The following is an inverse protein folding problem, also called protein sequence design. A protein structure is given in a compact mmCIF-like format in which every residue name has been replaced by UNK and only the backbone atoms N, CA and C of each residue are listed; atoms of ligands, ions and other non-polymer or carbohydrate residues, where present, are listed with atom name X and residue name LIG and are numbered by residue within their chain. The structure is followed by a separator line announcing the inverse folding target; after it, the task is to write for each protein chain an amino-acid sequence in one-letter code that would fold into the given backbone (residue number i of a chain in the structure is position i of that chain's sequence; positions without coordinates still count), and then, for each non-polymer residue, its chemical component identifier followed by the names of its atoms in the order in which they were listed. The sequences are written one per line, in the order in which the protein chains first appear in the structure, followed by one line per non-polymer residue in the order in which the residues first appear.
data_IF_768834436433
#
_entry.id   IF_768834436433
#
_cell.length_a   1.000
_cell.length_b   1.000
_cell.length_c   1.000
_cell.angle_alpha   90.00
_cell.angle_beta   90.00
_cell.angle_gamma   90.00
#
_symmetry.space_group_name_H-M   'P 1'
#
loop_
_entity.id
_entity.type
_entity.pdbx_description
1 polymer ?
#
# COMPACT_ATOMS: atom_id res chain seq x y z
N UNK A 1 15.30 -43.69 -10.71
CA UNK A 1 15.37 -41.72 -10.71
C UNK A 1 16.16 -41.51 -9.70
N UNK A 2 17.59 -40.83 -9.43
CA UNK A 2 17.65 -40.09 -8.17
C UNK A 2 17.01 -38.84 -8.15
N UNK A 3 16.07 -38.52 -6.49
CA UNK A 3 15.61 -37.86 -5.98
C UNK A 3 16.51 -36.62 -6.45
N UNK A 4 15.06 -35.18 -6.67
CA UNK A 4 15.43 -33.82 -7.19
C UNK A 4 16.01 -33.40 -5.55
N UNK A 5 16.93 -32.50 -5.50
CA UNK A 5 17.86 -31.59 -4.23
C UNK A 5 16.35 -31.77 -3.37
N UNK A 6 15.36 -31.14 -3.91
CA UNK A 6 14.09 -30.81 -3.22
C UNK A 6 13.72 -31.93 -2.45
N UNK A 7 12.90 -32.77 -3.07
CA UNK A 7 12.21 -33.83 -2.83
C UNK A 7 13.72 -34.74 -1.60
N UNK A 8 15.08 -34.83 -1.78
CA UNK A 8 15.67 -35.05 -0.55
C UNK A 8 15.53 -34.83 0.93
N UNK A 9 15.26 -33.21 0.51
CA UNK A 9 14.97 -32.29 1.71
C UNK A 9 13.68 -32.67 2.59
N UNK A 10 12.65 -33.04 1.61
CA UNK A 10 11.65 -33.20 2.30
C UNK A 10 11.27 -34.81 2.63
N UNK A 11 12.46 -35.64 2.10
CA UNK A 11 12.80 -37.21 2.86
C UNK A 11 13.07 -37.04 3.99
N UNK A 12 14.52 -35.68 3.96
CA UNK A 12 15.15 -36.10 5.54
C UNK A 12 14.43 -35.57 6.51
N UNK A 13 13.43 -34.53 6.40
CA UNK A 13 12.35 -33.69 7.24
C UNK A 13 10.94 -34.81 7.45
N UNK A 14 10.70 -35.82 7.01
CA UNK A 14 9.53 -36.85 7.17
C UNK A 14 10.36 -37.77 8.29
N UNK A 15 11.82 -38.28 8.18
CA UNK A 15 12.73 -38.95 9.19
C UNK A 15 12.99 -38.61 10.12
N UNK A 16 12.90 -37.03 10.41
CA UNK A 16 12.99 -36.45 11.76
C UNK A 16 11.66 -35.91 12.84
N UNK A 17 10.58 -35.92 11.41
CA UNK A 17 9.30 -35.64 12.43
C UNK A 17 8.92 -36.80 12.68
N UNK A 18 9.15 -37.96 12.86
CA UNK A 18 8.95 -39.48 13.33
C UNK A 18 8.97 -39.21 14.67
N UNK A 19 9.32 -38.62 15.43
CA UNK A 19 9.88 -38.65 17.20
C UNK A 19 9.00 -37.25 17.89
N UNK A 20 7.80 -36.50 17.57
CA UNK A 20 7.74 -35.76 18.74
C UNK A 20 6.24 -35.94 18.92
N UNK A 21 5.53 -36.18 20.00
CA UNK A 21 4.06 -36.51 20.65
C UNK A 21 3.77 -34.37 20.35
N UNK A 22 2.18 -34.76 19.78
CA UNK A 22 1.54 -33.74 19.88
C UNK A 22 1.86 -33.15 21.47
N UNK A 23 2.21 -32.21 22.07
CA UNK A 23 2.51 -31.71 23.22
C UNK A 23 1.84 -30.47 23.30
N UNK A 24 0.57 -30.07 23.70
CA UNK A 24 -0.22 -29.45 24.03
C UNK A 24 0.91 -28.08 25.00
N UNK A 25 1.01 -27.02 23.80
CA UNK A 25 2.12 -26.14 24.74
C UNK A 25 2.03 -24.46 24.10
N UNK A 26 0.93 -24.10 25.46
CA UNK A 26 1.36 -22.46 25.35
C UNK A 26 2.31 -22.35 26.26
N UNK A 27 3.13 -22.49 25.19
CA UNK A 27 4.62 -22.10 25.61
C UNK A 27 5.10 -20.70 25.56
N UNK A 28 4.72 -19.39 26.30
CA UNK A 28 5.24 -18.02 26.22
C UNK A 28 6.64 -17.87 26.07
N UNK A 29 7.06 -17.52 24.80
CA UNK A 29 8.34 -17.29 24.25
C UNK A 29 8.30 -15.40 24.14
N UNK A 30 9.24 -15.07 24.61
CA UNK A 30 9.35 -13.53 24.44
C UNK A 30 10.31 -13.35 23.69
N UNK A 31 9.75 -12.51 22.47
CA UNK A 31 10.44 -11.50 21.66
C UNK A 31 12.29 -10.99 22.27
N UNK A 32 13.23 -11.54 22.03
CA UNK A 32 14.50 -10.92 22.23
C UNK A 32 15.02 -9.92 21.12
N UNK A 33 15.13 -8.89 21.37
CA UNK A 33 15.92 -8.10 20.52
C UNK A 33 17.10 -8.50 20.56
N UNK A 34 18.15 -8.47 19.71
CA UNK A 34 19.69 -8.58 19.39
C UNK A 34 19.93 -7.63 20.48
N UNK A 35 21.12 -8.48 20.99
CA UNK A 35 21.65 -7.77 22.07
C UNK A 35 22.71 -6.98 21.58
N UNK A 36 23.08 -7.11 20.72
CA UNK A 36 24.07 -6.22 19.70
C UNK A 36 23.51 -6.12 17.75
N UNK A 37 23.23 -5.08 16.96
CA UNK A 37 22.89 -5.01 16.36
C UNK A 37 23.95 -5.42 14.97
N UNK A 38 25.15 -5.22 15.42
CA UNK A 38 26.62 -5.83 14.58
C UNK A 38 26.54 -7.21 14.77
N UNK A 39 25.84 -8.01 15.96
CA UNK A 39 25.95 -9.53 15.77
C UNK A 39 24.70 -10.41 15.10
N UNK A 40 23.66 -9.59 14.96
CA UNK A 40 22.37 -10.15 14.93
C UNK A 40 23.22 -11.08 13.36
N UNK A 41 22.27 -11.99 13.15
CA UNK A 41 21.90 -13.05 11.65
C UNK A 41 22.07 -11.98 10.79
N UNK A 42 23.05 -11.90 9.33
CA UNK A 42 22.58 -11.15 8.64
C UNK A 42 21.53 -11.55 7.56
N UNK A 43 20.75 -12.32 7.98
CA UNK A 43 19.95 -12.28 6.93
C UNK A 43 18.72 -13.07 7.54
N UNK A 44 17.31 -12.82 7.47
CA UNK A 44 16.03 -12.82 8.24
C UNK A 44 14.84 -13.71 7.11
N UNK A 45 14.30 -14.91 7.06
CA UNK A 45 13.33 -15.11 5.90
C UNK A 45 12.02 -14.72 6.90
N UNK A 46 10.90 -14.40 6.60
CA UNK A 46 9.53 -14.69 6.77
C UNK A 46 8.16 -15.45 5.95
N UNK A 47 7.69 -15.89 6.66
CA UNK A 47 6.36 -16.34 6.25
C UNK A 47 5.11 -15.72 6.45
N UNK A 48 4.14 -15.32 5.99
CA UNK A 48 2.62 -15.14 6.54
C UNK A 48 1.91 -15.86 6.22
N UNK A 49 0.94 -16.39 7.02
CA UNK A 49 -0.12 -17.39 6.52
C UNK A 49 -1.60 -16.49 6.83
N UNK A 50 -2.07 -16.78 5.81
CA UNK A 50 -3.38 -15.95 6.33
C UNK A 50 -4.88 -16.83 6.36
N UNK A 51 -5.69 -16.70 7.35
CA UNK A 51 -7.27 -17.07 7.71
C UNK A 51 -7.34 -17.61 6.30
N UNK A 52 -8.37 -18.54 5.85
CA UNK A 52 -8.85 -19.31 5.02
C UNK A 52 -10.16 -17.94 4.61
N UNK A 53 -10.86 -17.32 5.74
CA UNK A 53 -11.51 -16.01 5.89
C UNK A 53 -11.01 -14.91 5.00
N UNK A 54 -9.12 -14.20 4.49
CA UNK A 54 -9.12 -13.40 4.22
C UNK A 54 -8.74 -13.71 2.60
N UNK A 55 -9.43 -14.70 2.02
CA UNK A 55 -9.02 -14.91 0.79
C UNK A 55 -8.07 -14.33 -0.31
N UNK A 56 -7.06 -14.99 0.56
CA UNK A 56 -5.38 -14.79 -0.02
C UNK A 56 -4.53 -16.10 0.02
N UNK A 57 -3.77 -16.45 -0.78
CA UNK A 57 -2.31 -17.44 -0.58
C UNK A 57 -1.45 -16.68 0.47
N UNK A 58 -0.49 -17.54 1.25
CA UNK A 58 0.11 -17.30 2.08
C UNK A 58 1.19 -16.51 1.47
N UNK A 59 2.69 -15.97 2.38
CA UNK A 59 3.26 -14.97 1.42
C UNK A 59 4.91 -15.07 1.99
N UNK A 60 5.72 -15.07 1.42
CA UNK A 60 6.91 -15.00 2.04
C UNK A 60 8.05 -13.93 1.48
N UNK A 61 8.82 -14.13 2.70
CA UNK A 61 10.51 -12.79 2.53
C UNK A 61 11.76 -13.52 2.85
N UNK A 62 12.51 -13.37 1.70
CA UNK A 62 13.73 -14.34 1.92
C UNK A 62 14.61 -13.10 1.55
N UNK A 63 15.73 -13.17 2.40
CA UNK A 63 17.06 -12.84 2.95
C UNK A 63 17.18 -10.88 3.31
N UNK A 64 16.13 -11.07 3.96
CA UNK A 64 15.64 -9.66 4.81
C UNK A 64 17.01 -9.40 5.60
N UNK A 65 17.25 -8.15 5.87
CA UNK A 65 17.96 -7.53 6.92
C UNK A 65 16.81 -7.48 8.18
N UNK A 66 17.49 -7.62 9.80
CA UNK A 66 16.81 -7.23 10.69
C UNK A 66 15.71 -6.35 10.64
N UNK A 67 16.03 -4.95 10.38
CA UNK A 67 15.16 -3.80 10.16
C UNK A 67 14.05 -4.06 9.42
N UNK A 68 14.72 -4.12 8.34
CA UNK A 68 13.67 -4.56 7.00
C UNK A 68 12.31 -5.64 8.01
N UNK A 69 12.47 -6.78 8.03
CA UNK A 69 11.57 -7.39 9.14
C UNK A 69 11.16 -6.94 9.81
N UNK A 70 11.66 -6.25 11.05
CA UNK A 70 10.95 -5.52 11.99
C UNK A 70 10.21 -4.44 11.68
N UNK A 71 10.18 -3.49 10.47
CA UNK A 71 9.40 -2.32 10.09
C UNK A 71 8.60 -2.71 9.31
N UNK A 72 8.79 -4.14 8.36
CA UNK A 72 7.81 -4.02 7.08
C UNK A 72 6.83 -5.16 7.90
N UNK A 73 7.12 -5.58 8.84
CA UNK A 73 6.04 -7.20 9.38
C UNK A 73 6.23 -7.24 10.99
N UNK A 74 7.06 -6.98 11.56
CA UNK A 74 6.47 -7.06 13.34
C UNK A 74 6.15 -5.72 13.65
N UNK A 75 6.40 -4.55 13.08
CA UNK A 75 5.84 -3.32 14.04
C UNK A 75 4.24 -3.52 13.41
N UNK A 76 4.21 -3.19 12.42
CA UNK A 76 2.87 -3.24 11.72
C UNK A 76 1.76 -4.26 11.97
N UNK A 77 2.60 -5.79 12.44
CA UNK A 77 1.41 -6.33 13.32
C UNK A 77 1.62 -6.17 14.50
N UNK A 78 2.30 -5.63 15.46
CA UNK A 78 2.24 -5.26 16.90
C UNK A 78 1.16 -4.09 17.18
N UNK A 79 1.24 -3.31 16.41
CA UNK A 79 0.47 -1.88 16.73
C UNK A 79 -0.73 -1.86 16.02
N UNK A 80 -1.19 -3.15 15.54
CA UNK A 80 -2.77 -2.95 14.89
C UNK A 80 -2.80 -2.39 13.34
N UNK A 81 -1.38 -1.81 13.26
CA UNK A 81 -1.86 -1.09 11.97
C UNK A 81 -1.78 -1.67 10.34
N UNK A 82 -2.38 -1.21 9.59
CA UNK A 82 -2.61 -1.84 8.02
C UNK A 82 -0.63 -1.70 7.52
N UNK A 83 -0.93 -2.90 7.17
CA UNK A 83 0.77 -3.07 6.59
C UNK A 83 0.39 -3.86 5.39
N UNK A 84 1.29 -3.93 3.98
CA UNK A 84 0.81 -4.34 3.16
C UNK A 84 1.91 -5.56 2.58
N UNK A 85 1.57 -6.45 2.09
CA UNK A 85 1.95 -8.09 2.24
C UNK A 85 1.83 -8.13 0.27
N UNK A 86 2.43 -8.22 -0.63
CA UNK A 86 2.54 -8.19 -1.78
C UNK A 86 1.79 -6.90 -2.34
N UNK A 87 2.07 -5.58 -1.54
CA UNK A 87 1.36 -4.60 -2.50
C UNK A 87 -0.24 -4.89 -2.10
N UNK A 88 -0.61 -5.80 -1.25
CA UNK A 88 -2.14 -5.76 -0.90
C UNK A 88 -2.49 -5.37 0.41
N UNK A 89 -3.70 -4.52 0.83
CA UNK A 89 -3.90 -4.18 2.16
C UNK A 89 -4.01 -5.44 3.34
N UNK A 90 -3.00 -5.61 4.13
CA UNK A 90 -3.13 -6.66 5.12
C UNK A 90 -3.55 -6.34 6.59
N UNK A 91 -4.22 -6.34 7.36
CA UNK A 91 -4.70 -6.49 9.01
C UNK A 91 -4.31 -7.40 9.94
N UNK A 92 -3.89 -7.22 10.84
CA UNK A 92 -3.32 -8.27 11.66
C UNK A 92 -4.69 -9.41 12.39
N UNK A 93 -5.97 -9.07 11.64
CA UNK A 93 -7.14 -10.13 12.16
C UNK A 93 -7.16 -11.02 10.59
N UNK A 94 -6.40 -10.85 9.81
CA UNK A 94 -6.65 -11.31 8.69
C UNK A 94 -5.58 -12.64 8.52
N UNK A 95 -4.53 -12.59 9.50
CA UNK A 95 -3.03 -13.23 9.32
C UNK A 95 -3.10 -14.60 10.91
N UNK A 96 -3.48 -15.52 10.22
CA UNK A 96 -3.60 -16.91 11.03
C UNK A 96 -1.86 -17.18 11.52
N UNK A 97 -0.95 -17.21 11.43
CA UNK A 97 0.53 -16.98 11.69
C UNK A 97 1.80 -16.21 10.80
N UNK A 98 2.59 -15.97 11.50
CA UNK A 98 3.94 -15.32 11.01
C UNK A 98 4.94 -16.19 11.64
N UNK A 99 5.52 -16.78 10.71
CA UNK A 99 6.96 -17.31 11.14
C UNK A 99 7.93 -16.67 10.78
N UNK A 100 9.17 -16.59 11.49
CA UNK A 100 10.57 -15.75 11.07
C UNK A 100 11.57 -16.60 11.61
N UNK A 101 12.53 -16.94 10.31
CA UNK A 101 13.77 -17.62 10.40
C UNK A 101 14.97 -16.80 10.42
N UNK A 102 16.03 -17.28 10.73
CA UNK A 102 17.32 -16.51 11.03
C UNK A 102 18.38 -17.52 10.45
N UNK A 103 19.57 -16.79 9.43
CA UNK A 103 20.20 -17.39 8.95
C UNK A 103 21.46 -17.02 8.78
N UNK A 104 23.06 -17.44 8.76
CA UNK A 104 23.93 -16.81 8.50
C UNK A 104 24.06 -16.25 7.29
N UNK A 105 23.57 -17.21 6.65
CA UNK A 105 24.21 -16.86 4.81
C UNK A 105 22.71 -16.70 4.16
N UNK A 106 22.62 -16.41 3.08
CA UNK A 106 21.87 -16.04 2.09
C UNK A 106 20.82 -17.10 1.80
N UNK A 107 19.56 -16.92 1.35
CA UNK A 107 18.93 -18.55 1.27
C UNK A 107 19.84 -19.41 -0.31
N UNK A 108 19.82 -18.86 -1.00
CA UNK A 108 20.62 -19.10 -1.74
C UNK A 108 22.11 -19.85 -1.98
N UNK A 109 22.29 -19.10 -0.80
CA UNK A 109 23.70 -20.39 -0.46
C UNK A 109 23.01 -21.26 0.90
N UNK A 110 22.40 -21.03 1.71
CA UNK A 110 21.67 -22.64 2.25
C UNK A 110 21.49 -23.42 1.46
N UNK A 111 20.75 -22.53 0.14
CA UNK A 111 20.41 -23.91 -0.78
C UNK A 111 21.54 -24.77 -1.37
N UNK A 112 22.81 -24.38 -1.76
CA UNK A 112 23.81 -24.30 -2.23
C UNK A 112 24.19 -26.23 -1.15
N UNK A 113 24.23 -25.98 -0.19
CA UNK A 113 24.38 -26.86 1.29
C UNK A 113 23.42 -27.73 0.31
N UNK A 114 22.57 -28.01 -0.03
CA UNK A 114 21.75 -29.36 -0.50
C UNK A 114 21.86 -29.46 -1.59
N UNK A 115 22.79 -29.23 -2.79
CA UNK A 115 23.15 -29.10 -3.99
C UNK A 115 22.61 -28.37 -5.22
N UNK A 116 21.69 -27.20 -4.68
CA UNK A 116 21.01 -26.56 -5.85
C UNK A 116 21.87 -25.38 -6.08
N UNK A 117 22.40 -25.50 -7.31
CA UNK A 117 23.20 -24.44 -7.58
C UNK A 117 22.19 -22.73 -7.77
N UNK A 118 23.54 -21.73 -7.80
CA UNK A 118 22.75 -20.42 -7.82
C UNK A 118 21.66 -20.00 -9.34
N UNK A 119 22.22 -20.68 -10.26
CA UNK A 119 21.32 -20.69 -11.11
C UNK A 119 19.92 -21.10 -11.46
N UNK A 120 19.97 -22.62 -11.08
CA UNK A 120 19.15 -23.37 -10.37
C UNK A 120 17.86 -22.55 -9.15
N UNK A 121 18.49 -22.28 -8.40
CA UNK A 121 17.41 -21.40 -7.26
C UNK A 121 17.18 -20.32 -7.62
N UNK A 122 17.50 -19.41 -9.07
CA UNK A 122 15.94 -18.73 -9.58
C UNK A 122 15.34 -19.20 -10.33
N UNK A 123 15.08 -20.20 -10.63
CA UNK A 123 14.17 -21.20 -11.32
C UNK A 123 12.78 -21.50 -10.44
N UNK A 124 13.35 -21.56 -9.03
CA UNK A 124 12.53 -22.23 -7.94
C UNK A 124 11.55 -21.47 -7.76
N UNK A 125 10.53 -22.55 -7.72
CA UNK A 125 9.34 -21.87 -7.18
C UNK A 125 9.21 -21.38 -5.52
N UNK A 126 7.80 -20.67 -5.47
CA UNK A 126 7.91 -19.56 -4.35
C UNK A 126 7.99 -20.99 -2.90
N UNK A 127 7.46 -22.58 -3.14
CA UNK A 127 7.20 -23.31 -2.23
C UNK A 127 8.28 -24.21 -1.87
N UNK A 128 9.12 -23.94 -3.43
CA UNK A 128 10.69 -24.64 -3.08
C UNK A 128 11.15 -23.93 -2.53
N UNK A 129 11.49 -22.77 -2.67
CA UNK A 129 12.53 -21.33 -1.57
C UNK A 129 12.17 -21.90 -0.49
N UNK A 130 10.54 -21.74 0.17
CA UNK A 130 10.16 -22.08 1.17
C UNK A 130 10.44 -23.29 1.77
N UNK A 131 10.81 -24.22 0.84
CA UNK A 131 10.77 -25.81 1.25
C UNK A 131 12.87 -25.50 2.11
N UNK A 132 13.29 -24.69 1.55
CA UNK A 132 14.81 -24.59 1.60
C UNK A 132 14.65 -23.78 3.31
N UNK A 133 13.83 -22.31 3.44
CA UNK A 133 13.95 -21.99 4.93
C UNK A 133 13.53 -22.94 5.89
N UNK A 134 12.14 -24.02 5.48
CA UNK A 134 11.68 -24.78 6.52
C UNK A 134 12.92 -25.95 6.78
N UNK A 135 13.67 -25.80 6.06
CA UNK A 135 15.29 -26.84 6.64
C UNK A 135 16.31 -26.23 6.92
N UNK A 136 15.97 -25.28 7.28
CA UNK A 136 16.94 -24.07 8.55
C UNK A 136 16.81 -24.60 9.71
N UNK A 137 18.10 -24.99 10.25
CA UNK A 137 17.62 -25.56 11.85
C UNK A 137 17.79 -24.26 12.80
N UNK A 138 16.50 -24.28 14.00
CA UNK A 138 17.03 -23.38 14.83
C UNK A 138 16.36 -22.17 14.92
N UNK A 139 15.40 -22.18 14.00
CA UNK A 139 14.94 -20.56 14.06
C UNK A 139 13.13 -20.60 14.27
N UNK A 140 12.65 -21.87 13.99
CA UNK A 140 10.85 -22.00 13.94
C UNK A 140 10.39 -22.01 15.21
N UNK A 141 9.64 -20.54 15.48
CA UNK A 141 8.62 -20.31 16.02
C UNK A 141 8.56 -19.20 16.95
N UNK A 142 8.58 -18.20 15.65
CA UNK A 142 8.25 -16.77 16.46
C UNK A 142 6.68 -17.18 16.85
N UNK A 143 5.78 -17.31 17.83
CA UNK A 143 4.26 -17.40 18.17
C UNK A 143 4.08 -16.03 18.03
N UNK A 144 3.53 -15.37 17.35
CA UNK A 144 2.82 -13.77 17.42
C UNK A 144 1.80 -13.73 17.99
N UNK A 145 1.30 -13.41 19.03
CA UNK A 145 0.01 -14.26 19.79
C UNK A 145 -1.24 -14.09 19.11
N UNK A 146 -2.15 -14.84 19.54
CA UNK A 146 -3.33 -14.76 19.03
C UNK A 146 -3.98 -13.43 19.86
N UNK A 147 -4.42 -12.28 19.20
CA UNK A 147 -4.73 -11.10 19.53
C UNK A 147 -5.85 -11.71 21.15
N UNK A 148 -5.34 -11.40 22.12
CA UNK A 148 -6.37 -11.68 23.29
C UNK A 148 -7.57 -10.15 22.84
N UNK A 149 -8.50 -10.49 22.16
CA UNK A 149 -9.48 -10.23 22.09
C UNK A 149 -9.92 -9.46 22.85
N UNK A 150 -9.94 -7.82 23.58
CA UNK A 150 -10.78 -7.10 24.62
C UNK A 150 -12.17 -7.35 23.35
N UNK A 151 -13.36 -7.52 24.11
CA UNK A 151 -14.58 -7.44 23.15
C UNK A 151 -14.84 -6.39 22.31
N UNK A 152 -15.13 -6.94 21.31
CA UNK A 152 -15.54 -6.21 20.13
C UNK A 152 -16.56 -4.99 20.43
N UNK A 153 -17.04 -4.84 21.54
CA UNK A 153 -17.44 -3.62 21.77
C UNK A 153 -16.96 -2.93 22.78
N UNK A 154 -15.33 -3.13 23.15
CA UNK A 154 -14.68 -2.30 23.71
C UNK A 154 -13.46 -2.10 23.49
N UNK A 155 -13.43 -1.88 22.44
CA UNK A 155 -11.97 -1.12 22.10
C UNK A 155 -12.17 0.12 20.72
N UNK A 156 -12.74 1.23 21.00
CA UNK A 156 -12.83 2.51 19.67
C UNK A 156 -11.77 2.65 20.37
N UNK A 157 -10.50 2.31 19.83
CA UNK A 157 -9.11 3.75 20.55
C UNK A 157 -10.04 4.68 18.61
N UNK A 158 -10.26 5.52 19.05
CA UNK A 158 -11.18 6.35 18.69
C UNK A 158 -10.20 7.04 17.17
N UNK A 159 -10.08 6.85 16.24
CA UNK A 159 -8.68 7.03 15.56
C UNK A 159 -9.01 8.76 15.88
N UNK A 160 -7.94 9.65 15.66
CA UNK A 160 -8.27 10.99 15.42
C UNK A 160 -8.52 11.57 14.80
N UNK A 161 -10.08 12.12 15.37
CA UNK A 161 -11.49 12.30 14.88
C UNK A 161 -10.63 13.01 13.86
N UNK A 162 -10.46 12.54 12.14
CA UNK A 162 -10.43 13.32 11.31
C UNK A 162 -11.20 14.42 10.97
N UNK A 163 -10.54 16.00 11.34
CA UNK A 163 -11.75 17.15 11.39
C UNK A 163 -12.17 17.21 9.92
N UNK A 164 -13.73 17.00 10.08
CA UNK A 164 -14.76 16.26 8.94
C UNK A 164 -14.42 17.59 7.99
N UNK A 165 -13.58 18.65 8.05
CA UNK A 165 -13.66 19.84 6.90
C UNK A 165 -12.42 19.52 6.14
N UNK A 166 -11.54 18.80 6.77
CA UNK A 166 -10.02 18.39 6.06
C UNK A 166 -10.40 18.01 4.31
N UNK A 167 -9.97 18.21 3.53
CA UNK A 167 -10.29 17.65 2.69
C UNK A 167 -8.11 17.50 1.84
N UNK A 168 -7.32 16.63 1.47
CA UNK A 168 -5.96 16.19 1.09
C UNK A 168 -6.43 16.80 -0.36
N UNK A 169 -5.84 17.57 -1.12
CA UNK A 169 -5.27 17.66 -2.75
C UNK A 169 -4.52 17.58 -3.31
N UNK A 170 -4.35 16.25 -4.32
CA UNK A 170 -3.48 16.07 -5.32
C UNK A 170 -3.64 16.84 -6.51
N UNK A 171 -2.98 17.16 -6.58
CA UNK A 171 -2.57 18.45 -7.66
C UNK A 171 -1.78 18.38 -8.86
N UNK A 172 -1.28 18.54 -9.91
CA UNK A 172 -0.27 19.08 -11.01
C UNK A 172 -0.06 20.51 -10.75
N UNK A 173 0.73 20.97 -11.99
CA UNK A 173 1.37 22.25 -12.22
C UNK A 173 0.04 23.37 -13.00
N UNK A 174 -1.46 22.89 -13.26
CA UNK A 174 -2.13 23.66 -13.35
C UNK A 174 -2.89 24.55 -12.06
N UNK A 175 -2.05 25.57 -12.08
CA UNK A 175 -2.32 26.37 -10.99
C UNK A 175 -3.67 27.00 -10.83
N UNK A 176 -4.19 27.15 -11.97
CA UNK A 176 -5.64 27.95 -12.15
C UNK A 176 -6.78 26.84 -11.84
N UNK A 177 -6.72 25.47 -11.99
CA UNK A 177 -7.98 24.93 -11.74
C UNK A 177 -8.01 23.98 -10.35
N UNK A 178 -6.04 24.24 -9.75
CA UNK A 178 -6.03 24.60 -8.51
C UNK A 178 -6.79 25.42 -7.47
N UNK A 179 -6.56 26.60 -7.86
CA UNK A 179 -7.28 27.63 -7.10
C UNK A 179 -8.35 27.32 -7.04
N UNK A 180 -9.05 27.37 -8.91
CA UNK A 180 -10.52 27.11 -8.50
C UNK A 180 -11.30 26.22 -7.59
N UNK A 181 -10.52 25.11 -7.67
CA UNK A 181 -10.82 23.98 -6.99
C UNK A 181 -10.23 24.07 -5.22
N UNK A 182 -9.57 24.68 -5.19
CA UNK A 182 -9.60 25.33 -3.78
C UNK A 182 -10.65 26.57 -3.66
N UNK A 183 -10.64 27.16 -3.66
CA UNK A 183 -12.08 28.46 -3.92
C UNK A 183 -13.24 27.52 -3.66
N UNK A 184 -13.53 26.28 -4.77
CA UNK A 184 -14.89 25.13 -4.56
C UNK A 184 -14.69 24.85 -2.87
N UNK A 185 -13.70 24.16 -2.79
CA UNK A 185 -13.60 23.63 -1.34
C UNK A 185 -13.93 24.48 -0.21
N UNK A 186 -13.24 25.87 -0.20
CA UNK A 186 -13.45 26.56 0.62
C UNK A 186 -15.05 27.45 0.81
N UNK A 187 -15.68 27.68 -0.32
CA UNK A 187 -16.60 27.69 -0.32
C UNK A 187 -18.01 26.97 0.26
N UNK A 188 -17.76 25.26 -0.01
CA UNK A 188 -18.00 25.13 0.45
C UNK A 188 -17.88 24.35 2.46
N UNK A 189 -17.30 25.69 3.19
CA UNK A 189 -16.72 25.69 4.36
C UNK A 189 -15.86 24.46 4.36
N UNK A 190 -15.10 23.58 3.24
CA UNK A 190 -14.37 22.70 3.53
C UNK A 190 -12.49 23.32 3.49
N UNK A 191 -11.71 22.71 4.55
CA UNK A 191 -10.63 23.20 4.51
C UNK A 191 -9.52 22.25 3.63
N UNK A 192 -9.17 22.68 3.13
CA UNK A 192 -7.90 22.14 1.89
C UNK A 192 -6.91 22.37 2.12
N UNK A 193 -5.97 20.86 2.37
CA UNK A 193 -4.75 21.01 2.89
C UNK A 193 -3.65 21.15 1.94
N UNK A 194 -2.77 22.44 2.01
CA UNK A 194 -1.88 22.69 1.32
C UNK A 194 -0.62 21.81 1.39
N UNK A 195 0.06 21.94 0.89
CA UNK A 195 1.10 21.14 0.33
C UNK A 195 2.39 21.62 1.59
N UNK A 196 2.90 22.91 1.47
CA UNK A 196 3.47 23.08 2.54
C UNK A 196 2.85 22.86 3.99
N UNK A 197 1.73 23.09 4.59
CA UNK A 197 0.95 22.83 5.34
C UNK A 197 1.27 21.47 5.76
N UNK A 198 0.57 20.15 4.39
CA UNK A 198 1.29 19.22 4.47
C UNK A 198 2.45 18.54 5.13
N UNK A 199 3.62 19.42 4.40
CA UNK A 199 4.91 19.47 4.73
C UNK A 199 5.32 19.51 6.43
N UNK A 200 4.98 20.84 7.34
CA UNK A 200 5.13 20.98 8.16
C UNK A 200 4.07 20.16 9.04
N UNK A 201 3.14 19.53 8.27
CA UNK A 201 2.73 18.17 9.12
C UNK A 201 3.38 17.15 9.99
N UNK A 202 4.18 16.59 8.71
CA UNK A 202 4.98 15.77 9.08
C UNK A 202 6.57 16.19 10.04
N UNK A 203 6.42 17.13 10.50
CA UNK A 203 7.86 17.54 11.87
C UNK A 203 9.39 17.13 11.02
N UNK A 204 9.50 17.24 9.91
CA UNK A 204 10.46 16.80 9.16
C UNK A 204 11.13 17.92 8.63
N UNK A 205 12.29 18.10 8.78
CA UNK A 205 12.83 19.37 7.72
C UNK A 205 13.11 19.39 6.24
N UNK A 206 13.37 17.74 6.03
CA UNK A 206 12.80 17.39 4.46
C UNK A 206 12.00 16.33 4.30
N UNK A 207 11.04 16.05 4.47
CA UNK A 207 10.54 14.67 3.97
C UNK A 207 10.13 14.33 2.73
N UNK A 208 10.11 13.06 2.63
CA UNK A 208 9.67 12.30 1.35
C UNK A 208 8.45 12.61 0.72
N UNK A 209 8.02 13.13 -0.50
CA UNK A 209 6.86 12.86 -1.25
C UNK A 209 6.05 12.21 -0.20
N UNK A 210 6.33 10.74 -0.68
CA UNK A 210 5.77 9.59 0.19
C UNK A 210 5.85 9.81 1.44
N UNK A 211 6.27 10.41 2.12
CA UNK A 211 6.35 10.37 3.71
C UNK A 211 5.11 11.69 3.99
N UNK A 212 5.19 12.83 3.25
CA UNK A 212 4.30 13.59 3.69
C UNK A 212 3.25 13.34 3.28
N UNK A 213 2.52 12.15 2.39
CA UNK A 213 1.38 11.60 2.27
C UNK A 213 1.14 10.53 2.98
N UNK A 214 1.89 9.81 3.09
CA UNK A 214 1.78 8.95 4.54
C UNK A 214 0.92 9.45 6.09
N UNK A 215 1.28 10.81 6.28
CA UNK A 215 0.96 11.47 7.58
C UNK A 215 0.25 12.56 7.31
N UNK A 216 -0.44 12.94 5.62
CA UNK A 216 -1.51 13.78 5.29
C UNK A 216 -2.74 13.38 5.50
N UNK A 217 -2.65 12.07 4.73
CA UNK A 217 -4.04 11.38 4.16
C UNK A 217 -4.58 11.30 5.12
N UNK A 218 -4.53 10.76 5.85
CA UNK A 218 -4.75 9.54 7.38
C UNK A 218 -5.95 10.89 8.21
N UNK A 219 -4.76 11.95 8.15
CA UNK A 219 -5.54 13.42 9.12
C UNK A 219 -6.53 14.18 8.06
N UNK A 220 -6.72 13.58 7.02
CA UNK A 220 -7.90 14.53 5.65
C UNK A 220 -9.32 13.43 6.45
N UNK A 221 -10.63 13.90 5.85
CA UNK A 221 -11.49 13.06 6.03
C UNK A 221 -11.51 12.67 4.40
N UNK A 222 -11.30 13.50 3.39
CA UNK A 222 -11.45 12.97 2.04
C UNK A 222 -9.85 13.46 1.09
N UNK A 223 -9.54 12.71 0.15
CA UNK A 223 -8.57 12.81 -0.59
C UNK A 223 -9.48 13.41 -2.15
N UNK A 224 -8.96 14.42 -2.61
CA UNK A 224 -9.38 15.14 -4.32
C UNK A 224 -8.43 14.67 -5.02
N UNK A 225 -8.69 14.11 -5.87
CA UNK A 225 -7.28 14.04 -7.12
C UNK A 225 -7.97 14.92 -8.03
N UNK A 226 -6.69 15.85 -8.52
CA UNK A 226 -7.50 17.23 -9.54
C UNK A 226 -6.56 16.49 -10.63
N UNK A 227 -7.41 15.96 -11.53
CA UNK A 227 -6.47 15.37 -13.13
C UNK A 227 -6.69 16.96 -13.96
N UNK A 228 -5.69 17.03 -14.79
CA UNK A 228 -5.27 18.18 -15.66
C UNK A 228 -4.36 17.58 -16.92
N UNK A 229 -5.05 17.81 -17.87
CA UNK A 229 -4.11 17.79 -19.12
C UNK A 229 -2.67 18.12 -18.98
N UNK A 230 -1.86 18.34 -18.22
CA UNK A 230 -0.55 18.85 -18.03
C UNK A 230 0.56 18.77 -18.72
N UNK A 231 0.57 17.31 -19.31
CA UNK A 231 1.32 17.05 -20.59
C UNK A 231 1.13 16.44 -21.73
N UNK A 232 2.11 16.81 -22.76
CA UNK A 232 1.80 16.16 -24.11
C UNK A 232 2.68 14.96 -24.27
N UNK A 233 2.08 13.96 -24.85
CA UNK A 233 2.65 12.70 -24.57
C UNK A 233 1.99 11.94 -25.99
N UNK A 234 2.88 10.92 -26.30
CA UNK A 234 2.80 10.06 -27.44
C UNK A 234 3.46 9.09 -27.41
N UNK A 235 3.82 7.33 -27.06
CA UNK A 235 4.36 6.38 -27.06
C UNK A 235 5.10 6.35 -28.24
N UNK A 236 6.86 5.84 -28.31
CA UNK A 236 8.04 6.24 -29.12
C UNK A 236 6.78 5.04 -30.12
N UNK A 237 7.34 5.77 -31.02
CA UNK A 237 6.49 5.07 -32.71
C UNK A 237 6.83 3.69 -33.04
N UNK A 238 8.35 2.97 -32.58
CA UNK A 238 8.52 1.86 -32.58
C UNK A 238 8.21 1.01 -31.55
N UNK A 239 7.13 1.68 -30.33
CA UNK A 239 6.51 0.62 -29.09
C UNK A 239 5.25 0.51 -29.65
N UNK A 240 4.47 1.74 -30.65
CA UNK A 240 2.83 1.72 -30.89
C UNK A 240 2.40 0.66 -31.79
N UNK A 241 3.19 0.06 -32.04
CA UNK A 241 2.84 -0.81 -33.54
C UNK A 241 2.18 -0.55 -34.45
N UNK A 242 0.99 -0.59 -34.71
CA UNK A 242 0.07 -0.11 -36.05
C UNK A 242 -1.45 0.93 -35.09
N UNK A 243 -1.40 1.01 -33.32
CA UNK A 243 -2.42 1.61 -33.17
C UNK A 243 -2.49 3.13 -33.14
N UNK A 244 -3.53 3.79 -33.72
CA UNK A 244 -3.45 5.07 -34.04
C UNK A 244 -3.73 6.30 -32.75
N UNK A 245 -4.27 5.28 -31.81
CA UNK A 245 -4.25 6.04 -30.61
C UNK A 245 -2.61 6.03 -30.00
N UNK A 246 -2.34 5.39 -29.62
CA UNK A 246 -0.82 5.18 -29.05
C UNK A 246 0.03 5.63 -29.94
N UNK A 247 -0.10 6.24 -30.94
CA UNK A 247 1.33 6.51 -32.25
C UNK A 247 0.11 8.41 -32.00
N UNK A 248 -0.94 8.85 -31.54
CA UNK A 248 -0.95 10.21 -31.77
C UNK A 248 -0.41 10.54 -30.63
N UNK A 249 -0.19 12.08 -30.68
CA UNK A 249 -0.27 12.95 -29.59
C UNK A 249 -1.31 13.04 -28.75
N UNK A 250 -1.57 13.09 -27.40
CA UNK A 250 -2.44 12.97 -26.44
C UNK A 250 -1.80 13.62 -25.60
N UNK A 251 -2.64 14.36 -24.36
CA UNK A 251 -2.53 14.83 -23.09
C UNK A 251 -2.85 13.79 -22.14
N UNK A 252 -2.13 14.30 -21.01
CA UNK A 252 -1.98 13.79 -19.41
C UNK A 252 -1.50 14.01 -18.63
N UNK A 253 -2.51 13.79 -17.02
CA UNK A 253 -1.97 14.60 -16.27
C UNK A 253 -0.29 13.70 -15.47
N UNK A 254 0.61 14.92 -14.75
CA UNK A 254 1.67 14.77 -14.43
C UNK A 254 1.86 13.30 -13.87
N UNK A 255 2.86 12.86 -14.06
CA UNK A 255 3.54 11.58 -14.10
C UNK A 255 3.47 11.62 -11.82
N UNK A 256 3.73 12.64 -11.54
CA UNK A 256 3.78 12.76 -10.02
C UNK A 256 2.58 12.84 -9.51
N UNK A 257 1.24 13.65 -10.26
CA UNK A 257 -0.03 12.89 -9.65
C UNK A 257 -0.80 11.85 -10.22
N UNK A 258 -0.15 11.06 -11.15
CA UNK A 258 -0.65 9.99 -11.47
C UNK A 258 0.27 8.74 -10.47
N UNK A 259 1.05 9.15 -9.88
CA UNK A 259 1.76 8.22 -8.78
C UNK A 259 1.07 8.63 -7.51
N UNK A 260 0.91 9.56 -7.26
CA UNK A 260 0.55 10.20 -5.87
C UNK A 260 -1.37 9.77 -5.94
N UNK A 261 -1.86 9.78 -7.21
CA UNK A 261 -3.30 9.23 -7.15
C UNK A 261 -3.32 7.80 -7.15
N UNK A 262 -2.31 7.11 -7.37
CA UNK A 262 -2.04 5.46 -7.16
C UNK A 262 -2.27 5.09 -5.50
N UNK A 263 -1.39 6.06 -5.20
CA UNK A 263 -0.83 6.18 -3.55
C UNK A 263 -2.25 6.56 -2.46
N UNK A 264 -3.26 7.62 -2.78
CA UNK A 264 -4.04 7.55 -2.35
C UNK A 264 -4.97 6.34 -2.88
N UNK A 265 -5.73 6.20 -3.81
CA UNK A 265 -5.99 5.08 -4.27
C UNK A 265 -5.85 3.93 -3.38
N UNK A 266 -4.66 3.02 -2.83
CA UNK A 266 -4.09 1.96 -2.75
C UNK A 266 -4.23 2.07 -1.19
N UNK A 267 -3.55 3.61 -0.13
CA UNK A 267 -3.83 3.78 1.27
C UNK A 267 -5.72 4.01 1.53
N UNK A 268 -6.36 4.98 0.34
CA UNK A 268 -7.60 5.58 1.10
C UNK A 268 -9.07 5.25 -0.10
N UNK A 269 -8.80 4.10 -1.04
CA UNK A 269 -10.14 3.68 -1.46
C UNK A 269 -11.14 3.97 -1.77
N UNK A 270 -11.68 4.35 -0.47
CA UNK A 270 -13.30 4.48 0.00
C UNK A 270 -13.21 6.15 0.09
N UNK A 271 -12.23 6.99 0.41
CA UNK A 271 -12.25 8.35 0.28
C UNK A 271 -11.84 9.29 -0.44
N UNK A 272 -11.60 8.44 -1.95
CA UNK A 272 -10.87 9.03 -2.77
C UNK A 272 -11.42 9.81 -4.05
N UNK A 273 -11.78 10.73 -4.25
CA UNK A 273 -12.24 11.35 -5.12
C UNK A 273 -11.88 12.09 -6.73
N UNK A 274 -11.87 11.13 -7.51
CA UNK A 274 -11.07 11.76 -8.85
C UNK A 274 -11.91 12.96 -9.34
N UNK A 275 -11.51 13.90 -10.00
CA UNK A 275 -12.03 15.17 -10.35
C UNK A 275 -11.02 15.78 -11.67
N UNK A 276 -11.61 15.40 -12.74
CA UNK A 276 -10.90 15.48 -14.16
C UNK A 276 -11.68 16.95 -14.87
N UNK A 277 -10.66 18.03 -15.45
CA UNK A 277 -11.26 18.96 -15.88
C UNK A 277 -10.46 18.67 -17.35
N UNK A 278 -11.59 19.32 -18.26
CA UNK A 278 -11.61 18.74 -19.95
C UNK A 278 -11.64 16.89 -19.99
N UNK A 279 -11.41 17.10 -21.50
CA UNK A 279 -11.50 15.62 -21.80
C UNK A 279 -10.40 15.19 -22.44
N UNK A 280 -9.75 14.25 -21.66
CA UNK A 280 -8.33 13.13 -22.23
C UNK A 280 -8.87 11.55 -21.81
N UNK A 281 -7.68 11.18 -22.51
CA UNK A 281 -7.47 9.57 -22.24
C UNK A 281 -6.40 9.12 -21.47
N UNK A 282 -7.08 8.48 -20.22
CA UNK A 282 -6.57 8.14 -19.23
C UNK A 282 -5.55 6.53 -19.57
N UNK A 283 -4.56 6.23 -18.76
CA UNK A 283 -4.41 4.97 -18.72
C UNK A 283 -5.57 4.22 -18.16
N UNK A 284 -5.00 3.11 -18.54
CA UNK A 284 -6.31 1.60 -18.47
C UNK A 284 -6.60 1.31 -17.13
N UNK A 285 -5.46 1.79 -16.12
CA UNK A 285 -5.81 1.41 -14.20
C UNK A 285 -7.01 2.47 -13.88
N UNK A 286 -6.80 3.48 -14.13
CA UNK A 286 -7.96 4.70 -13.72
C UNK A 286 -9.18 4.64 -14.86
N UNK A 287 -9.06 4.31 -16.10
CA UNK A 287 -10.35 4.06 -16.84
C UNK A 287 -11.57 3.34 -16.37
N UNK A 288 -10.96 2.13 -15.19
CA UNK A 288 -11.87 1.59 -14.21
C UNK A 288 -13.04 2.15 -13.54
N UNK A 289 -12.51 3.38 -12.95
CA UNK A 289 -13.23 4.01 -11.78
C UNK A 289 -14.16 5.35 -12.23
N UNK A 290 -14.72 5.43 -11.07
CA UNK A 290 -16.09 6.15 -11.08
C UNK A 290 -15.24 8.33 -11.32
N UNK A 291 -15.25 8.30 -12.19
CA UNK A 291 -14.59 9.55 -12.12
C UNK A 291 -16.04 10.99 -11.89
N UNK A 292 -15.35 11.97 -11.86
CA UNK A 292 -16.22 13.59 -12.16
C UNK A 292 -15.77 13.88 -13.18
N UNK A 293 -16.15 14.09 -14.76
CA UNK A 293 -15.51 15.03 -15.65
C UNK A 293 -16.21 16.18 -15.59
N UNK A 294 -15.73 17.20 -15.54
CA UNK A 294 -16.07 18.34 -15.48
C UNK A 294 -15.58 19.05 -16.34
N UNK A 295 -17.10 19.37 -17.69
CA UNK A 295 -16.53 20.45 -18.66
C UNK A 295 -17.45 21.66 -18.71
N UNK A 296 -17.03 22.37 -17.79
CA UNK A 296 -17.50 23.82 -17.54
C UNK A 296 -19.17 23.69 -16.67
N UNK A 297 -19.75 22.47 -16.20
CA UNK A 297 -20.77 22.87 -15.68
C UNK A 297 -21.15 23.06 -14.16
N UNK A 298 -22.40 23.63 -13.95
CA UNK A 298 -22.72 23.24 -12.64
C UNK A 298 -22.73 22.45 -11.75
N UNK A 299 -23.37 21.64 -12.53
CA UNK A 299 -23.90 20.41 -12.09
C UNK A 299 -22.63 19.29 -11.22
N UNK A 300 -21.42 19.04 -12.34
CA UNK A 300 -20.04 18.21 -12.00
C UNK A 300 -19.72 18.90 -10.51
N UNK A 301 -19.80 20.27 -10.43
CA UNK A 301 -19.72 20.67 -8.61
C UNK A 301 -20.36 20.39 -7.92
N UNK A 302 -21.66 20.03 -8.39
CA UNK A 302 -22.61 19.36 -7.36
C UNK A 302 -22.49 18.25 -6.90
N UNK A 303 -22.30 17.30 -8.38
CA UNK A 303 -21.67 15.95 -7.80
C UNK A 303 -20.59 16.08 -6.74
N UNK A 304 -19.45 16.42 -7.54
CA UNK A 304 -18.44 16.58 -6.33
C UNK A 304 -18.21 16.93 -4.74
N UNK A 305 -19.56 18.06 -4.61
CA UNK A 305 -20.03 18.35 -3.61
C UNK A 305 -20.78 17.36 -2.49
N UNK A 306 -21.51 16.37 -3.50
CA UNK A 306 -22.65 15.60 -2.58
C UNK A 306 -21.71 14.00 -2.82
N UNK A 307 -20.64 13.98 -3.27
CA UNK A 307 -19.74 12.91 -3.29
C UNK A 307 -18.92 13.04 -2.00
N UNK A 308 -18.03 14.35 -1.74
CA UNK A 308 -17.81 14.85 -0.21
C UNK A 308 -18.88 14.62 1.18
N UNK A 309 -19.89 14.69 0.85
CA UNK A 309 -20.99 14.45 1.89
C UNK A 309 -21.68 13.26 2.04
N UNK A 310 -21.06 11.85 1.21
CA UNK A 310 -21.60 10.73 1.18
C UNK A 310 -20.02 10.24 1.84
N UNK A 311 -18.80 10.97 1.47
CA UNK A 311 -17.64 10.38 2.54
C UNK A 311 -17.79 11.12 4.06
N UNK A 312 -18.74 11.97 4.57
CA UNK A 312 -19.05 11.94 5.78
C UNK A 312 -18.28 13.26 5.92
N UNK A 313 -17.78 14.23 4.94
CA UNK A 313 -17.45 15.45 5.01
C UNK A 313 -18.32 16.95 5.73
N UNK A 314 -17.77 18.07 6.33
CA UNK A 314 -19.03 18.90 6.70
C UNK A 314 -19.22 20.02 5.62
N UNK A 315 -19.42 19.42 4.91
CA UNK A 315 -20.40 20.04 3.46
C UNK A 315 -21.34 21.45 3.66
N UNK A 316 -21.17 22.95 3.15
CA UNK A 316 -22.07 23.43 3.73
C UNK A 316 -22.37 24.25 2.08
N UNK A 317 -23.50 23.40 1.85
CA UNK A 317 -24.41 23.98 0.11
C UNK A 317 -25.01 25.04 0.14
N UNK A 318 -25.52 25.60 1.21
CA UNK A 318 -26.73 26.59 1.53
C UNK A 318 -26.70 27.51 0.75
N UNK A 319 -25.65 27.73 0.00
CA UNK A 319 -25.44 29.13 -0.91
C UNK A 319 -25.16 28.53 -1.94
N UNK A 320 -25.51 29.79 -3.49
CA UNK A 320 -25.19 28.89 -4.76
C UNK A 320 -23.46 29.66 -5.31
N UNK A 321 -22.52 30.83 -4.59
CA UNK A 321 -21.82 30.80 -5.23
C UNK A 321 -20.36 29.82 -5.62
N UNK A 322 -20.63 28.61 -4.55
CA UNK A 322 -19.51 27.51 -5.35
C UNK A 322 -20.21 26.56 -6.32
N UNK A 323 -21.31 27.44 -6.93
CA UNK A 323 -21.84 26.33 -8.06
C UNK A 323 -20.67 27.73 -9.17
N UNK A 324 -20.27 28.30 -9.26
CA UNK A 324 -19.84 29.15 -9.92
C UNK A 324 -18.46 27.97 -10.74
N UNK A 325 -18.75 27.75 -12.13
CA UNK A 325 -18.14 26.92 -13.06
C UNK A 325 -17.00 27.82 -13.62
N UNK A 326 -17.60 29.32 -13.67
CA UNK A 326 -16.39 30.27 -14.52
C UNK A 326 -15.21 29.93 -13.77
N UNK A 327 -15.08 29.97 -13.22
CA UNK A 327 -13.43 29.61 -12.09
C UNK A 327 -12.43 28.62 -12.68
N UNK A 328 -12.85 27.28 -13.34
CA UNK A 328 -12.16 26.39 -13.97
C UNK A 328 -12.07 26.56 -15.31
N UNK A 329 -11.13 26.20 -16.01
CA UNK A 329 -10.10 26.45 -16.72
C UNK A 329 -10.22 25.24 -17.91
N UNK A 330 -11.64 24.89 -18.68
CA UNK A 330 -11.28 23.53 -19.64
C UNK A 330 -10.67 24.14 -20.23
N UNK A 331 -9.48 23.63 -21.13
CA UNK A 331 -8.29 23.66 -22.51
C UNK A 331 -8.91 21.87 -22.81
N UNK A 332 -9.19 22.50 -24.22
CA UNK A 332 -9.34 21.52 -25.50
C UNK A 332 -7.99 20.54 -25.51
#
# INVERSE_FOLDING_TARGET
MLATPIEAILCRRSMDSSGSNRVNRQQKMVYRQPSDPNESPPFYHARIEFYESADRDDYAYFDYTYAEVRSLIVEPFRSDETFFVEGRRTVSSDIERIRIWESSQSLVEEAAAFGISAESYQDLSWDDRLTVVDSLKDSGDVILMTPLFPDPLASTSTPAIADPRKVFVVHGRDDANRDALYTLLRALHLKPVEWPVAVQGTGQGAPSTDGVLTDSMPRAKAVVVLLTPDEEVRLKSHLAGNDPVESAWRVQPRPNVIYEAGRARETHPETTVFFQVGDFDEFSDIAGMQRIVFRGGASQLKILADRLKTLGCEVDDSGTDWLDATKFVVRE
#
